data_IF_439186118632
#
_entry.id   IF_439186118632
#
_cell.length_a   1.000
_cell.length_b   1.000
_cell.length_c   1.000
_cell.angle_alpha   90.00
_cell.angle_beta   90.00
_cell.angle_gamma   90.00
#
_symmetry.space_group_name_H-M   'P 1'
#
loop_
_entity.id
_entity.type
_entity.pdbx_description
1 polymer ?
#
# COMPACT_ATOMS: atom_id res chain seq x y z
N UNK A 1 2.65 -17.97 -3.81
CA UNK A 1 3.09 -17.02 -2.25
C UNK A 1 1.86 -17.17 -1.91
N UNK A 2 0.52 -16.41 -1.96
CA UNK A 2 -0.68 -16.34 -0.90
C UNK A 2 -0.93 -17.74 -0.20
N UNK A 3 -1.46 -18.93 -1.56
CA UNK A 3 -1.67 -20.08 -1.46
C UNK A 3 -0.89 -20.93 -0.35
N UNK A 4 0.72 -20.74 -0.13
CA UNK A 4 1.77 -21.69 0.43
C UNK A 4 1.62 -20.73 2.63
N UNK A 5 1.32 -19.57 2.01
CA UNK A 5 1.26 -18.71 2.89
C UNK A 5 -0.16 -18.71 4.14
N UNK A 6 -1.03 -19.15 3.21
CA UNK A 6 -2.37 -19.54 3.72
C UNK A 6 -1.91 -20.81 4.32
N UNK A 7 -1.73 -21.88 3.44
CA UNK A 7 -1.71 -22.82 3.96
C UNK A 7 -0.75 -23.01 5.27
N UNK A 8 0.74 -22.80 5.31
CA UNK A 8 1.60 -22.84 6.27
C UNK A 8 0.55 -21.74 7.65
N UNK A 9 -0.01 -20.99 7.63
CA UNK A 9 -0.56 -20.45 8.64
C UNK A 9 -1.90 -20.76 9.09
N UNK A 10 -2.52 -21.62 8.43
CA UNK A 10 -3.63 -22.46 8.75
C UNK A 10 -2.60 -23.53 9.52
N UNK A 11 -1.75 -24.39 9.34
CA UNK A 11 -1.31 -25.46 9.73
C UNK A 11 -0.84 -24.92 11.38
N UNK A 12 0.04 -23.84 11.87
CA UNK A 12 0.83 -22.91 12.56
C UNK A 12 -0.05 -22.06 13.27
N UNK A 13 -1.05 -21.87 13.03
CA UNK A 13 -2.39 -20.78 13.86
C UNK A 13 -1.86 -19.55 14.29
N UNK A 14 -1.27 -18.55 14.17
CA UNK A 14 -0.82 -17.83 14.36
C UNK A 14 -1.32 -16.73 15.57
N UNK A 15 -1.09 -16.34 16.11
CA UNK A 15 -1.99 -15.44 17.00
C UNK A 15 -1.27 -13.51 16.52
N UNK A 16 -0.76 -14.14 15.76
CA UNK A 16 0.00 -12.86 15.24
C UNK A 16 0.91 -12.64 13.66
N UNK A 17 0.10 -12.18 12.76
CA UNK A 17 1.55 -11.82 11.69
C UNK A 17 1.99 -10.49 11.23
N UNK A 18 3.22 -10.69 11.14
CA UNK A 18 4.07 -9.19 10.78
C UNK A 18 4.18 -9.45 9.17
N UNK A 19 3.70 -8.59 8.69
CA UNK A 19 4.41 -7.85 7.03
C UNK A 19 5.28 -7.02 7.40
N UNK A 20 6.39 -7.39 6.63
CA UNK A 20 7.98 -6.72 6.71
C UNK A 20 8.21 -6.73 4.82
N UNK A 21 8.31 -5.69 4.39
CA UNK A 21 8.28 -5.31 2.83
C UNK A 21 7.60 -4.23 2.41
N UNK A 22 7.62 -3.85 0.71
CA UNK A 22 6.75 -3.31 0.30
C UNK A 22 4.76 -3.67 0.30
N UNK A 23 3.92 -3.46 -0.94
CA UNK A 23 3.08 -3.10 -0.57
C UNK A 23 2.45 -4.82 -1.12
N UNK A 24 3.18 -5.53 -1.41
CA UNK A 24 2.84 -6.69 -1.84
C UNK A 24 2.99 -8.16 -0.96
N UNK A 25 3.98 -7.58 -0.29
CA UNK A 25 4.24 -8.64 1.29
C UNK A 25 3.63 -8.08 2.48
N UNK A 26 3.00 -6.82 2.35
CA UNK A 26 1.25 -5.92 3.70
C UNK A 26 1.02 -7.03 3.08
N UNK A 27 0.23 -6.68 1.74
CA UNK A 27 -1.23 -7.38 1.27
C UNK A 27 -1.34 -8.69 1.50
N UNK A 28 0.35 -9.58 1.25
CA UNK A 28 -0.19 -11.01 1.58
C UNK A 28 -0.48 -11.26 2.96
N UNK A 29 0.51 -10.76 4.02
CA UNK A 29 0.10 -10.59 5.31
C UNK A 29 -0.59 -9.94 5.72
N UNK A 30 -1.90 -9.22 5.37
CA UNK A 30 -3.15 -8.97 5.57
C UNK A 30 -3.97 -9.93 5.69
N UNK A 31 -3.97 -10.99 4.45
CA UNK A 31 -4.88 -11.97 3.89
C UNK A 31 -4.24 -13.39 4.96
N UNK A 32 -3.58 -13.35 5.21
CA UNK A 32 -2.82 -14.18 5.97
C UNK A 32 -3.22 -14.18 7.53
N UNK A 33 -3.52 -13.00 8.18
CA UNK A 33 -4.32 -12.62 9.35
C UNK A 33 -5.29 -12.75 9.18
N UNK A 34 -6.24 -12.18 8.22
CA UNK A 34 -8.03 -12.11 8.38
C UNK A 34 -8.38 -13.75 7.82
N UNK A 35 -7.63 -14.28 6.84
CA UNK A 35 -8.51 -15.77 6.33
C UNK A 35 -8.17 -17.03 6.85
N UNK A 36 -7.14 -17.24 7.89
CA UNK A 36 -6.97 -18.15 8.67
C UNK A 36 -8.07 -18.26 9.71
N UNK A 37 -8.80 -19.26 9.84
CA UNK A 37 -10.20 -19.45 10.85
C UNK A 37 -11.31 -18.71 10.72
N UNK A 38 -11.44 -18.21 9.61
CA UNK A 38 -12.57 -17.04 9.01
C UNK A 38 -13.52 -18.18 8.45
N UNK A 39 -13.19 -19.41 8.23
CA UNK A 39 -13.96 -20.38 6.84
C UNK A 39 -14.16 -19.68 5.69
N UNK A 40 -13.95 -18.78 5.48
CA UNK A 40 -13.74 -17.96 3.90
C UNK A 40 -12.21 -18.57 3.03
N UNK A 41 -12.77 -18.28 1.86
CA UNK A 41 -11.63 -18.48 0.85
C UNK A 41 -10.99 -17.16 0.18
N UNK A 42 -9.85 -17.22 -0.13
CA UNK A 42 -9.44 -15.97 -0.45
C UNK A 42 -10.72 -14.77 -1.72
N UNK A 43 -11.03 -16.07 -2.59
CA UNK A 43 -11.47 -15.96 -4.14
C UNK A 43 -13.24 -15.23 -3.18
N UNK A 44 -13.89 -16.06 -1.89
CA UNK A 44 -14.83 -15.40 -1.38
C UNK A 44 -14.88 -14.03 -0.74
N UNK A 45 -13.67 -13.33 -0.45
CA UNK A 45 -13.34 -11.73 0.02
C UNK A 45 -12.66 -11.19 -0.91
N UNK A 46 -12.87 -11.20 -2.60
CA UNK A 46 -12.82 -10.32 -3.44
C UNK A 46 -13.80 -9.30 -3.94
N UNK A 47 -13.61 -7.72 -3.33
CA UNK A 47 -14.73 -7.05 -3.20
C UNK A 47 -14.16 -5.69 -2.18
N UNK A 48 -15.53 -5.34 -2.01
CA UNK A 48 -15.65 -4.45 -0.77
C UNK A 48 -16.74 -5.04 0.20
N UNK A 49 -15.83 -5.24 1.33
CA UNK A 49 -16.81 -5.58 2.43
C UNK A 49 -17.44 -7.24 2.85
N UNK A 50 -16.47 -7.89 2.06
CA UNK A 50 -17.25 -9.03 1.60
C UNK A 50 -16.45 -10.01 3.34
N UNK A 51 -15.10 -9.30 3.39
CA UNK A 51 -14.46 -10.02 4.73
C UNK A 51 -14.85 -10.26 5.77
N UNK A 52 -15.46 -11.47 6.55
CA UNK A 52 -16.26 -11.44 7.60
C UNK A 52 -15.45 -10.81 8.86
N UNK A 53 -14.54 -11.28 9.23
CA UNK A 53 -13.45 -11.35 10.43
C UNK A 53 -12.55 -11.36 10.51
N UNK A 54 -11.18 -10.57 11.26
CA UNK A 54 -9.91 -10.97 11.39
C UNK A 54 -10.02 -11.39 13.25
N UNK A 55 -9.34 -12.58 13.30
CA UNK A 55 -8.75 -12.51 14.88
C UNK A 55 -7.39 -13.04 14.69
N UNK A 56 -6.58 -12.50 14.04
CA UNK A 56 -5.12 -13.09 14.39
C UNK A 56 -4.38 -11.10 14.51
N UNK A 57 -3.54 -11.02 15.00
CA UNK A 57 -3.59 -9.51 15.50
C UNK A 57 -2.51 -9.47 14.46
N UNK A 58 -2.28 -8.38 13.41
CA UNK A 58 -1.26 -7.68 12.41
C UNK A 58 -0.41 -6.69 12.62
N UNK A 59 1.14 -6.68 12.96
CA UNK A 59 1.57 -5.63 12.65
C UNK A 59 2.07 -5.37 10.88
N UNK A 60 2.47 -4.44 10.65
CA UNK A 60 3.15 -4.04 8.98
C UNK A 60 4.22 -3.16 9.26
N UNK A 61 5.17 -3.38 8.83
CA UNK A 61 6.79 -2.75 8.31
C UNK A 61 7.05 -2.28 7.16
N UNK A 62 6.63 -1.27 6.57
CA UNK A 62 6.90 -0.72 5.04
C UNK A 62 8.43 -0.52 5.29
N UNK A 63 9.31 -0.94 3.99
CA UNK A 63 10.43 -1.37 3.94
C UNK A 63 10.54 -0.36 2.80
N UNK A 64 9.82 -0.06 2.06
CA UNK A 64 9.35 1.16 1.00
C UNK A 64 8.44 2.57 1.44
N UNK A 65 8.63 3.91 0.99
CA UNK A 65 7.63 4.51 0.75
C UNK A 65 7.10 5.36 -0.04
N UNK A 66 6.08 4.37 -0.49
CA UNK A 66 4.79 4.99 -1.58
C UNK A 66 3.52 4.17 -1.29
N UNK A 67 3.33 2.67 -1.10
CA UNK A 67 2.31 2.11 -1.32
C UNK A 67 1.08 2.51 0.12
N UNK A 68 1.66 2.97 1.24
CA UNK A 68 0.71 3.19 2.47
C UNK A 68 -0.30 2.18 2.73
N UNK A 69 0.01 0.49 2.12
CA UNK A 69 -0.26 -0.43 2.39
C UNK A 69 -0.26 -0.99 4.01
N UNK A 70 0.82 -0.33 5.00
CA UNK A 70 0.43 -0.22 6.20
C UNK A 70 -0.35 0.57 7.40
N UNK A 71 -1.40 1.24 6.44
CA UNK A 71 -2.45 2.04 6.80
C UNK A 71 -3.49 1.72 6.50
N UNK A 72 -3.59 0.92 5.11
CA UNK A 72 -4.65 1.04 4.07
C UNK A 72 -6.10 -0.10 4.52
N UNK A 73 -6.97 0.15 4.09
CA UNK A 73 -8.06 -1.30 4.46
C UNK A 73 -7.94 -2.02 3.33
N UNK A 74 -7.04 -2.11 2.14
CA UNK A 74 -6.94 -2.46 0.76
C UNK A 74 -6.03 -3.46 1.05
N UNK A 75 -6.25 -4.64 0.63
CA UNK A 75 -5.05 -5.67 0.07
C UNK A 75 -5.19 -5.78 -1.75
N UNK A 76 -4.19 -5.75 -2.30
CA UNK A 76 -3.89 -6.04 -3.89
C UNK A 76 -3.21 -7.55 -4.10
N UNK A 77 -3.69 -8.72 -4.75
CA UNK A 77 -2.88 -9.85 -4.79
C UNK A 77 -3.58 -10.24 -6.24
N UNK A 78 -2.62 -11.24 -6.79
CA UNK A 78 -2.75 -11.52 -8.19
C UNK A 78 -3.45 -12.72 -8.41
N UNK A 79 -4.82 -13.02 -8.87
CA UNK A 79 -5.63 -14.08 -9.52
C UNK A 79 -4.68 -15.14 -9.88
N UNK A 80 -3.90 -15.73 -9.96
CA UNK A 80 -3.25 -16.49 -10.36
C UNK A 80 -4.07 -17.47 -11.73
N UNK A 81 -4.91 -17.81 -11.30
CA UNK A 81 -6.15 -18.30 -12.45
C UNK A 81 -6.78 -17.40 -13.12
N UNK A 82 -7.18 -16.35 -12.90
CA UNK A 82 -7.69 -14.92 -13.68
C UNK A 82 -6.51 -14.16 -14.27
N UNK A 83 -5.50 -14.22 -13.79
CA UNK A 83 -4.09 -13.56 -14.21
C UNK A 83 -4.49 -11.88 -14.14
N UNK A 84 -5.48 -11.75 -13.11
CA UNK A 84 -5.94 -10.18 -12.92
C UNK A 84 -5.20 -9.88 -11.30
N UNK A 85 -5.13 -8.76 -11.31
CA UNK A 85 -5.04 -8.25 -9.98
C UNK A 85 -6.53 -7.77 -9.56
N UNK A 86 -6.62 -8.27 -8.40
CA UNK A 86 -8.25 -8.40 -7.39
C UNK A 86 -7.56 -7.49 -6.19
N UNK A 87 -8.51 -6.53 -5.58
CA UNK A 87 -8.36 -5.99 -4.38
C UNK A 87 -9.55 -6.96 -3.51
N UNK A 88 -9.12 -6.91 -2.63
CA UNK A 88 -9.82 -6.98 -0.89
C UNK A 88 -9.96 -5.51 -0.28
N UNK A 89 -11.12 -4.96 0.19
CA UNK A 89 -11.51 -4.33 0.73
C UNK A 89 -11.97 -4.18 2.00
N UNK A 90 -11.60 -4.33 3.42
CA UNK A 90 -12.35 -4.26 4.48
C UNK A 90 -11.51 -3.67 5.82
N UNK A 91 -12.12 -3.26 6.75
CA UNK A 91 -11.99 -2.74 7.93
C UNK A 91 -10.68 -3.46 8.22
N UNK A 92 -11.56 -5.07 8.46
CA UNK A 92 -10.55 -6.22 8.66
C UNK A 92 -9.13 -6.19 8.50
N UNK A 93 -8.84 -5.51 7.43
CA UNK A 93 -7.58 -5.84 7.00
C UNK A 93 -6.40 -4.21 7.70
N UNK A 94 -7.34 -3.91 8.19
CA UNK A 94 -6.29 -2.53 9.11
C UNK A 94 -5.57 -3.32 9.98
N UNK A 95 -4.19 -2.59 9.80
CA UNK A 95 -3.15 -3.35 10.87
C UNK A 95 -3.46 -2.60 12.20
N UNK A 96 -3.30 -3.73 12.76
CA UNK A 96 -3.37 -3.18 14.91
C UNK A 96 -1.88 -2.06 15.63
N UNK A 97 -1.08 -2.30 14.83
CA UNK A 97 -0.05 -1.14 14.46
C UNK A 97 0.73 -1.14 12.97
N UNK A 98 1.14 0.05 12.68
CA UNK A 98 2.03 0.32 11.59
C UNK A 98 3.61 0.99 12.57
N UNK A 99 4.86 0.22 12.40
CA UNK A 99 6.18 0.82 12.41
C UNK A 99 6.81 0.85 11.46
N UNK A 100 7.00 2.98 11.03
CA UNK A 100 7.36 3.47 9.88
C UNK A 100 8.60 3.59 10.43
N UNK A 101 9.72 3.10 10.10
CA UNK A 101 10.88 3.55 10.00
C UNK A 101 11.80 3.37 8.86
N UNK A 102 12.48 4.96 8.64
CA UNK A 102 12.78 5.38 7.45
C UNK A 102 14.30 4.13 7.36
N UNK A 103 14.72 4.06 8.48
CA UNK A 103 15.79 3.19 7.97
C UNK A 103 15.87 1.72 6.90
N UNK A 104 14.72 1.36 7.67
CA UNK A 104 14.47 0.11 6.21
C UNK A 104 14.25 0.46 4.96
N UNK A 105 14.29 2.13 4.28
CA UNK A 105 14.30 2.20 2.98
C UNK A 105 15.54 2.78 2.58
N UNK A 106 16.63 2.63 3.22
CA UNK A 106 17.99 3.47 3.02
C UNK A 106 18.28 2.42 1.57
N UNK A 107 18.23 1.06 1.61
CA UNK A 107 19.00 0.28 0.30
C UNK A 107 17.96 0.47 -0.87
N UNK A 108 16.78 0.74 -0.82
CA UNK A 108 16.07 1.03 -1.48
C UNK A 108 16.34 1.81 -3.05
N UNK A 109 16.61 1.19 -4.33
CA UNK A 109 17.43 1.68 -5.04
C UNK A 109 16.84 2.94 -5.90
N UNK A 110 17.37 3.48 -6.67
CA UNK A 110 16.62 5.21 -6.90
C UNK A 110 15.50 4.99 -7.83
N UNK A 111 15.52 3.86 -8.76
CA UNK A 111 14.42 4.28 -9.57
C UNK A 111 13.29 3.93 -8.93
N UNK A 112 13.13 2.53 -7.86
CA UNK A 112 12.22 1.99 -7.10
C UNK A 112 11.88 3.09 -5.89
N UNK A 113 12.65 4.16 -5.69
CA UNK A 113 12.60 4.96 -4.79
C UNK A 113 11.47 5.98 -5.65
N UNK A 114 12.15 6.34 -6.84
CA UNK A 114 11.33 7.21 -7.68
C UNK A 114 9.79 7.09 -7.76
N UNK A 115 9.72 5.72 -8.07
CA UNK A 115 8.20 5.35 -8.18
C UNK A 115 8.10 5.25 -7.36
N UNK A 116 8.09 4.77 -6.27
CA UNK A 116 7.43 5.01 -4.97
C UNK A 116 7.25 6.36 -4.36
N UNK A 117 7.96 6.93 -4.60
CA UNK A 117 7.64 8.15 -4.35
C UNK A 117 6.40 8.92 -4.95
N UNK A 118 6.77 9.11 -6.24
CA UNK A 118 5.59 9.34 -7.13
C UNK A 118 4.47 8.90 -6.25
N UNK A 119 4.22 7.30 -6.39
CA UNK A 119 2.97 6.82 -6.10
C UNK A 119 2.44 7.27 -4.81
N UNK A 120 3.20 7.90 -3.69
CA UNK A 120 2.78 8.23 -2.53
C UNK A 120 2.63 9.53 -2.91
N UNK A 121 2.73 9.99 -3.65
CA UNK A 121 2.49 11.72 -4.17
C UNK A 121 1.18 11.85 -5.09
N UNK A 122 1.32 10.54 -5.61
CA UNK A 122 -0.18 10.35 -6.30
C UNK A 122 -1.17 10.06 -5.56
N UNK A 123 -1.14 9.53 -4.44
CA UNK A 123 -2.41 9.40 -3.75
C UNK A 123 -3.02 10.35 -2.40
N UNK A 124 -1.41 11.43 -2.32
CA UNK A 124 -1.81 12.24 -1.84
C UNK A 124 -2.40 13.44 -2.66
N UNK A 125 -2.32 13.92 -3.58
CA UNK A 125 -2.43 14.44 -5.05
C UNK A 125 -4.35 13.83 -5.05
N UNK A 126 -4.16 12.60 -5.46
CA UNK A 126 -5.72 12.62 -5.70
C UNK A 126 -6.54 12.21 -4.48
N UNK A 127 -6.19 12.09 -3.95
CA UNK A 127 -7.30 12.29 -2.41
C UNK A 127 -7.79 13.84 -2.20
N UNK A 128 -6.99 14.34 -2.14
CA UNK A 128 -6.96 16.14 -2.06
C UNK A 128 -8.02 16.54 -3.43
N UNK A 129 -7.88 16.24 -4.58
CA UNK A 129 -8.66 16.13 -6.02
C UNK A 129 -10.34 15.20 -5.83
N UNK A 130 -10.12 14.40 -5.02
CA UNK A 130 -11.33 13.26 -4.98
C UNK A 130 -13.01 14.39 -4.77
N UNK A 131 -13.89 13.99 -5.21
CA UNK A 131 -15.04 13.93 -5.00
C UNK A 131 -15.37 13.54 -3.50
N UNK A 132 -14.97 12.48 -2.62
CA UNK A 132 -15.01 12.26 -1.40
C UNK A 132 -14.02 13.10 -0.01
N UNK A 133 -13.07 14.21 -0.80
CA UNK A 133 -12.37 14.59 -0.17
C UNK A 133 -13.21 15.67 0.57
N UNK A 134 -12.38 15.65 2.13
CA UNK A 134 -12.68 16.29 3.09
C UNK A 134 -11.76 16.87 4.34
N UNK A 135 -11.95 17.84 5.06
CA UNK A 135 -10.76 18.69 5.83
C UNK A 135 -9.87 17.95 6.70
N UNK A 136 -10.39 16.67 6.92
CA UNK A 136 -9.30 15.95 7.94
C UNK A 136 -8.59 15.12 6.88
N UNK A 137 -8.72 14.92 5.76
CA UNK A 137 -7.93 13.90 4.39
C UNK A 137 -7.10 15.35 3.86
N UNK A 138 -7.66 16.84 3.56
CA UNK A 138 -6.73 17.33 3.18
C UNK A 138 -5.94 18.03 3.64
N UNK A 139 -5.55 17.49 5.23
CA UNK A 139 -4.41 18.08 6.01
C UNK A 139 -3.61 17.24 5.77
N UNK A 140 -3.68 15.89 5.96
CA UNK A 140 -2.51 14.54 5.60
C UNK A 140 -1.87 14.52 4.21
N UNK A 141 -3.26 14.99 2.95
CA UNK A 141 -2.95 15.36 1.85
C UNK A 141 -1.76 16.37 1.47
N UNK A 142 -2.47 17.22 2.11
CA UNK A 142 -1.50 18.64 1.23
C UNK A 142 -0.29 18.56 2.12
N UNK A 143 0.09 17.79 3.61
CA UNK A 143 1.36 17.70 4.03
C UNK A 143 1.87 16.63 3.42
N UNK A 144 1.25 15.57 2.60
CA UNK A 144 2.26 14.48 2.32
C UNK A 144 2.66 14.94 0.92
N UNK A 145 2.03 15.78 0.15
CA UNK A 145 2.30 16.55 -1.31
C UNK A 145 3.89 17.38 -0.70
N UNK A 146 4.07 18.77 0.46
CA UNK A 146 4.56 19.27 1.10
C UNK A 146 5.75 18.36 1.19
N UNK A 147 5.94 17.56 1.65
CA UNK A 147 6.72 16.51 2.28
C UNK A 147 7.85 15.48 1.18
N UNK A 148 6.98 14.99 0.51
CA UNK A 148 7.09 13.88 -0.89
C UNK A 148 8.11 15.21 -1.95
N UNK A 149 7.19 16.14 -2.27
CA UNK A 149 7.85 17.04 -3.34
C UNK A 149 8.81 17.74 -3.04
N UNK A 150 9.12 18.36 -1.75
CA UNK A 150 10.37 18.89 -1.17
C UNK A 150 11.52 17.92 -1.11
N UNK A 151 11.45 16.32 -1.00
CA UNK A 151 12.87 15.66 -0.50
C UNK A 151 13.03 14.36 -1.13
N UNK A 152 11.75 13.89 -2.20
CA UNK A 152 11.62 12.74 -3.13
C UNK A 152 12.87 12.68 -4.06
N UNK A 153 13.55 13.98 -4.63
CA UNK A 153 15.13 14.11 -5.46
C UNK A 153 15.89 13.95 -4.73
N UNK A 154 16.31 14.12 -3.41
CA UNK A 154 17.23 14.18 -2.64
C UNK A 154 17.13 12.44 -2.06
N UNK A 155 16.37 12.39 -1.59
CA UNK A 155 16.07 10.58 -1.63
C UNK A 155 16.46 9.12 -2.41
N UNK A 156 16.25 9.88 -3.79
CA UNK A 156 16.63 9.10 -5.09
C UNK A 156 17.96 9.49 -5.54
N UNK A 157 18.37 10.88 -5.59
CA UNK A 157 19.75 11.04 -5.89
C UNK A 157 21.04 10.65 -4.82
N UNK A 158 20.58 10.55 -3.36
CA UNK A 158 21.37 10.25 -2.49
C UNK A 158 20.46 9.38 -1.21
N UNK A 159 20.85 8.12 -1.65
CA UNK A 159 19.55 7.02 -0.75
C UNK A 159 19.80 6.57 0.83
N UNK A 160 21.50 7.18 1.04
CA UNK A 160 21.68 7.33 2.95
C UNK A 160 21.10 8.67 3.02
N UNK A 161 20.54 9.38 2.69
CA UNK A 161 20.15 10.67 3.20
C UNK A 161 18.68 10.24 4.34
N UNK A 162 19.12 10.33 5.18
CA UNK A 162 18.16 9.56 6.46
C UNK A 162 17.13 10.75 6.77
N UNK A 163 17.11 11.96 6.46
CA UNK A 163 16.72 13.25 6.78
C UNK A 163 16.18 12.91 5.24
N UNK A 164 16.07 13.07 4.37
CA UNK A 164 15.16 12.74 3.05
C UNK A 164 14.21 11.65 3.02
N UNK A 165 14.57 10.63 3.57
CA UNK A 165 14.11 8.95 3.61
C UNK A 165 12.90 9.00 4.52
N UNK A 166 13.60 9.91 5.96
CA UNK A 166 12.22 10.17 6.84
C UNK A 166 11.17 10.92 6.25
N UNK A 167 11.60 12.01 5.48
CA UNK A 167 10.52 12.83 5.13
C UNK A 167 9.58 12.06 3.86
N UNK A 168 9.90 11.67 3.02
CA UNK A 168 9.36 10.87 2.12
C UNK A 168 8.15 9.47 2.76
N UNK A 169 8.67 8.82 3.60
CA UNK A 169 8.69 7.85 4.42
C UNK A 169 6.77 8.72 5.36
N UNK A 170 7.36 9.79 5.51
CA UNK A 170 6.22 10.14 6.27
C UNK A 170 5.38 11.29 5.60
N UNK A 171 5.62 11.37 4.60
CA UNK A 171 4.94 11.80 3.34
C UNK A 171 3.89 10.44 2.85
N UNK A 172 4.40 9.54 2.56
CA UNK A 172 3.36 7.89 2.19
C UNK A 172 2.56 7.33 3.08
N UNK A 173 3.35 7.49 4.25
CA UNK A 173 2.16 7.11 5.55
C UNK A 173 0.92 8.59 5.54
N UNK A 174 0.57 9.61 5.45
CA UNK A 174 -0.14 10.70 5.00
C UNK A 174 -0.93 10.28 3.74
N UNK A 175 -0.13 9.90 2.42
CA UNK A 175 -0.92 9.49 1.25
C UNK A 175 -1.87 7.77 1.34
N UNK A 176 -1.11 7.02 2.62
CA UNK A 176 -1.72 5.74 2.94
C UNK A 176 -3.56 6.01 4.07
N UNK A 177 -2.97 6.86 4.80
CA UNK A 177 -3.99 7.01 5.48
C UNK A 177 -5.60 7.98 4.76
N UNK A 178 -5.46 8.25 3.48
CA UNK A 178 -6.84 8.82 2.97
C UNK A 178 -7.13 7.75 2.10
N UNK A 179 -6.21 6.59 1.96
CA UNK A 179 -6.88 5.26 0.87
C UNK A 179 -8.33 4.45 1.30
N UNK A 180 -8.36 4.81 2.73
CA UNK A 180 -9.75 3.99 3.31
C UNK A 180 -10.72 4.81 2.94
N UNK A 181 -10.57 6.05 3.48
CA UNK A 181 -12.24 7.14 3.72
C UNK A 181 -11.89 8.03 2.47
N UNK A 182 -11.61 8.40 1.30
CA UNK A 182 -11.74 9.01 0.03
C UNK A 182 -11.18 7.96 -1.31
N UNK A 183 -9.93 6.98 -1.00
CA UNK A 183 -9.36 6.83 -2.30
C UNK A 183 -9.06 7.39 -3.34
N UNK A 184 -8.76 6.91 -3.96
CA UNK A 184 -7.00 7.34 -5.52
C UNK A 184 -8.50 7.72 -6.76
N UNK A 185 -8.11 8.09 -7.46
CA UNK A 185 -8.78 8.62 -8.64
C UNK A 185 -8.25 8.35 -9.93
N UNK A 186 -8.42 8.89 -11.37
CA UNK A 186 -8.57 8.73 -12.51
C UNK A 186 -6.84 7.91 -13.03
N UNK A 187 -6.04 8.62 -11.58
CA UNK A 187 -4.42 8.34 -11.98
C UNK A 187 -4.55 6.53 -12.11
N UNK A 188 -4.69 6.47 -10.79
CA UNK A 188 -5.21 4.81 -10.31
C UNK A 188 -6.13 3.95 -11.10
N UNK A 189 -6.75 4.37 -11.42
CA UNK A 189 -7.69 3.78 -12.12
C UNK A 189 -6.88 3.63 -13.50
N UNK A 190 -6.85 4.52 -14.24
CA UNK A 190 -6.10 4.32 -15.47
C UNK A 190 -4.62 3.40 -15.96
N UNK A 191 -4.10 3.94 -14.60
CA UNK A 191 -2.45 3.11 -14.28
C UNK A 191 -2.64 1.28 -13.75
N UNK A 192 -4.01 0.62 -13.57
CA UNK A 192 -3.80 -0.77 -13.08
C UNK A 192 -4.12 -1.67 -14.68
N UNK A 193 -4.43 -1.42 -15.63
CA UNK A 193 -4.31 -1.88 -16.58
C UNK A 193 -2.99 -2.19 -17.17
N UNK A 194 -2.60 -0.79 -17.26
CA UNK A 194 -1.13 -1.13 -17.85
C UNK A 194 0.12 -1.80 -16.47
N UNK A 195 -0.70 -2.02 -15.37
CA UNK A 195 0.82 -3.11 -14.61
C UNK A 195 0.13 -4.70 -14.70
N UNK A 196 -1.21 -4.42 -15.33
CA UNK A 196 -1.66 -5.74 -15.79
C UNK A 196 -1.59 -6.49 -16.72
N UNK A 197 -1.61 -5.47 -18.27
CA UNK A 197 -1.12 -6.31 -19.18
C UNK A 197 0.00 -5.77 -19.81
N UNK A 198 0.22 -4.79 -19.40
CA UNK A 198 2.04 -4.43 -19.69
C UNK A 198 3.34 -4.77 -18.89
N UNK A 199 2.72 -5.02 -17.88
CA UNK A 199 3.68 -5.51 -16.85
C UNK A 199 4.23 -4.03 -16.41
N UNK A 200 3.96 -2.60 -16.37
CA UNK A 200 4.42 -1.65 -16.06
C UNK A 200 4.56 -1.58 -14.29
N UNK A 201 5.85 -1.02 -13.94
CA UNK A 201 5.50 -1.07 -12.32
C UNK A 201 4.74 0.32 -11.84
N UNK A 202 3.73 -0.18 -10.79
CA UNK A 202 2.84 0.85 -10.50
C UNK A 202 3.35 2.18 -10.12
N UNK A 203 4.12 2.44 -9.51
CA UNK A 203 4.39 3.60 -9.58
C UNK A 203 4.95 4.56 -10.50
N UNK A 204 5.60 3.94 -11.62
CA UNK A 204 5.77 4.44 -13.00
C UNK A 204 4.56 4.66 -13.48
N UNK A 205 3.48 3.74 -13.98
CA UNK A 205 2.06 4.05 -14.49
C UNK A 205 1.61 5.12 -13.78
N UNK A 206 1.70 5.41 -12.50
CA UNK A 206 1.20 6.42 -11.59
C UNK A 206 1.90 7.95 -12.29
N UNK A 207 3.03 7.73 -12.39
CA UNK A 207 3.91 9.20 -13.04
C UNK A 207 3.84 9.20 -13.89
N UNK A 208 3.75 8.37 -15.01
CA UNK A 208 3.27 8.73 -16.99
C UNK A 208 2.28 9.22 -16.98
N UNK A 209 1.23 8.80 -16.00
CA UNK A 209 -0.51 9.04 -16.11
C UNK A 209 -1.05 10.67 -15.65
N UNK A 210 -0.04 11.14 -14.61
CA UNK A 210 0.14 12.03 -13.30
C UNK A 210 -0.56 13.18 -14.18
N UNK A 211 0.79 13.99 -15.45
CA UNK A 211 0.41 15.37 -15.87
C UNK A 211 -0.88 15.25 -16.90
N UNK A 212 -1.59 14.16 -17.21
CA UNK A 212 -2.84 14.08 -18.04
C UNK A 212 -4.41 14.30 -17.77
#
# INVERSE_FOLDING_TARGET
>A
MLDEALQEARGWQPDLVIGFGGGSSMDVAKLVAALPGSGQRVEEVFGIGLLASRKTHLILLPTTAGTGSEVSPIAIVLDDPAKLKKGVVSPHLVADAAYVDPLLTVSVPPDVTAATGMDALTHCIEEYANRFAHPVIDLYALQGVRLIAANLLRAVQKGDDEEARARVALGSFYGGLGLGSVNTGAVHALAYPLGGEFHVAHGVSNALLMPH
#
